data_IF_624915765269
#
_entry.id   IF_624915765269
#
_cell.length_a   1.000
_cell.length_b   1.000
_cell.length_c   1.000
_cell.angle_alpha   90.00
_cell.angle_beta   90.00
_cell.angle_gamma   90.00
#
_symmetry.space_group_name_H-M   'P 1'
#
loop_
_entity.id
_entity.type
_entity.pdbx_description
1 polymer ?
#
# COMPACT_ATOMS: atom_id res chain seq x y z
N UNK A 1 32.13 -49.17 -6.99
CA UNK A 1 30.94 -49.23 -5.66
C UNK A 1 30.54 -47.51 -5.21
N UNK A 2 31.10 -47.03 -5.37
CA UNK A 2 30.83 -45.17 -4.97
C UNK A 2 29.70 -44.67 -6.05
N UNK A 3 29.32 -44.86 -7.12
CA UNK A 3 28.30 -44.30 -7.61
C UNK A 3 26.61 -45.02 -7.36
N UNK A 4 26.84 -46.12 -6.47
CA UNK A 4 25.61 -46.70 -5.54
C UNK A 4 25.60 -46.31 -4.54
N UNK A 5 26.27 -45.67 -3.72
CA UNK A 5 26.32 -44.58 -2.46
C UNK A 5 25.62 -43.78 -2.63
N UNK A 6 26.37 -42.41 -3.93
CA UNK A 6 26.21 -41.05 -4.09
C UNK A 6 24.66 -41.29 -4.44
N UNK A 7 23.88 -42.03 -5.26
CA UNK A 7 23.10 -42.35 -5.44
C UNK A 7 21.25 -42.70 -4.49
N UNK A 8 21.98 -43.24 -3.73
CA UNK A 8 21.21 -43.69 -2.72
C UNK A 8 21.07 -42.49 -1.60
N UNK A 9 22.46 -41.71 -1.41
CA UNK A 9 22.17 -40.54 -0.63
C UNK A 9 21.35 -39.57 -1.04
N UNK A 10 21.61 -39.50 -2.46
CA UNK A 10 20.52 -38.21 -2.68
C UNK A 10 19.10 -38.52 -3.14
N UNK A 11 19.12 -39.94 -3.28
CA UNK A 11 17.64 -40.50 -2.87
C UNK A 11 17.01 -40.03 -1.61
N UNK A 12 17.30 -40.40 -0.74
CA UNK A 12 17.18 -39.73 0.86
C UNK A 12 16.89 -38.67 1.44
N UNK A 13 18.06 -38.32 0.60
CA UNK A 13 18.18 -36.43 1.10
C UNK A 13 16.70 -35.77 0.10
N UNK A 14 16.55 -36.11 -1.03
CA UNK A 14 15.16 -35.66 -1.61
C UNK A 14 14.30 -35.99 -0.93
N UNK A 15 14.20 -37.06 -0.53
CA UNK A 15 12.72 -37.67 0.09
C UNK A 15 12.66 -37.10 1.57
N UNK A 16 13.86 -36.59 2.33
CA UNK A 16 13.39 -35.96 3.45
C UNK A 16 13.73 -34.77 3.17
N UNK A 17 13.77 -33.97 2.75
CA UNK A 17 13.77 -32.15 1.85
C UNK A 17 12.15 -32.03 1.47
N UNK A 18 12.51 -33.05 0.75
CA UNK A 18 10.54 -33.03 0.55
C UNK A 18 9.41 -33.21 1.56
N UNK A 19 9.45 -33.64 2.20
CA UNK A 19 9.06 -34.39 3.61
C UNK A 19 9.27 -33.02 4.52
N UNK A 20 10.40 -32.66 4.66
CA UNK A 20 10.28 -30.94 5.68
C UNK A 20 9.16 -29.93 5.07
N UNK A 21 9.79 -29.65 3.66
CA UNK A 21 8.57 -28.79 3.05
C UNK A 21 7.76 -29.12 3.03
N UNK A 22 7.13 -30.31 3.19
CA UNK A 22 5.03 -30.58 3.15
C UNK A 22 4.87 -29.96 4.53
N UNK A 23 5.54 -30.92 6.19
CA UNK A 23 5.58 -30.59 7.03
C UNK A 23 5.30 -29.03 7.49
N UNK A 24 6.91 -28.24 6.61
CA UNK A 24 6.41 -26.35 7.48
C UNK A 24 5.19 -25.94 6.50
N UNK A 25 5.12 -26.17 5.30
CA UNK A 25 3.63 -26.00 3.85
C UNK A 25 2.33 -26.13 5.11
N UNK A 26 2.59 -27.15 6.07
CA UNK A 26 0.89 -28.08 7.05
C UNK A 26 1.23 -26.90 8.37
N UNK A 27 2.21 -27.38 9.07
CA UNK A 27 2.37 -25.87 10.15
C UNK A 27 2.29 -24.57 9.86
N UNK A 28 2.89 -24.15 9.43
CA UNK A 28 2.89 -22.55 8.33
C UNK A 28 1.69 -22.56 7.71
N UNK A 29 0.63 -23.38 7.44
CA UNK A 29 0.05 -22.79 7.23
C UNK A 29 -1.38 -21.92 7.40
N UNK A 30 -0.97 -20.56 7.15
CA UNK A 30 -1.58 -18.86 7.51
C UNK A 30 -2.60 -18.96 6.76
N UNK A 31 -3.09 -19.89 5.74
CA UNK A 31 -4.85 -19.34 4.94
C UNK A 31 -5.45 -19.37 6.37
N UNK A 32 -5.99 -19.75 7.31
CA UNK A 32 -6.71 -19.44 8.68
C UNK A 32 -6.44 -18.56 9.10
N UNK A 33 -5.32 -17.56 9.02
CA UNK A 33 -4.91 -16.61 9.69
C UNK A 33 -5.20 -15.44 8.65
N UNK A 34 -5.07 -15.50 7.12
CA UNK A 34 -4.98 -14.59 6.47
C UNK A 34 -6.47 -14.39 5.93
N UNK A 35 -7.31 -15.05 6.16
CA UNK A 35 -8.96 -15.19 5.85
C UNK A 35 -9.75 -14.95 7.85
N UNK A 36 -8.89 -15.01 8.65
CA UNK A 36 -9.26 -13.90 9.63
C UNK A 36 -8.87 -12.62 9.84
N UNK A 37 -7.77 -12.28 8.42
CA UNK A 37 -7.47 -11.19 8.62
C UNK A 37 -8.37 -10.40 7.35
N UNK A 38 -8.48 -11.00 6.90
CA UNK A 38 -9.51 -10.70 5.52
C UNK A 38 -10.68 -10.12 6.30
N UNK A 39 -11.33 -11.04 7.13
CA UNK A 39 -12.59 -11.01 7.60
C UNK A 39 -12.42 -9.90 8.65
N UNK A 40 -11.67 -9.12 9.37
CA UNK A 40 -11.36 -8.10 10.18
C UNK A 40 -11.21 -6.79 9.39
N UNK A 41 -10.86 -7.21 8.09
CA UNK A 41 -10.27 -5.81 7.34
C UNK A 41 -11.49 -5.75 7.01
N UNK A 42 -12.24 -6.78 6.07
CA UNK A 42 -13.62 -6.45 5.16
C UNK A 42 -14.63 -5.83 6.25
N UNK A 43 -15.00 -6.38 7.73
CA UNK A 43 -16.40 -6.23 8.16
C UNK A 43 -16.02 -4.89 9.65
N UNK A 44 -14.72 -4.38 8.58
CA UNK A 44 -14.39 -2.99 9.58
C UNK A 44 -14.46 -1.49 7.89
N UNK A 45 -15.17 -2.09 6.97
CA UNK A 45 -15.05 -0.48 6.50
C UNK A 45 -15.53 0.84 6.79
N UNK A 46 -15.17 1.48 7.42
CA UNK A 46 -15.38 3.18 7.62
C UNK A 46 -16.56 3.63 7.19
N UNK A 47 -16.89 3.01 5.53
CA UNK A 47 -17.84 3.58 4.33
C UNK A 47 -18.60 2.30 4.18
N UNK A 48 -19.14 1.68 4.72
CA UNK A 48 -19.55 0.13 4.48
C UNK A 48 -20.94 0.27 3.83
N UNK A 49 -21.33 1.23 3.68
CA UNK A 49 -23.22 1.68 3.57
C UNK A 49 -23.28 3.12 2.81
N UNK A 50 -24.15 3.32 2.21
CA UNK A 50 -24.51 4.37 1.34
C UNK A 50 -24.34 5.70 2.54
N UNK A 51 -25.51 5.24 3.27
CA UNK A 51 -25.95 5.77 4.37
C UNK A 51 -24.75 6.76 5.80
N UNK A 52 -23.73 5.74 5.62
CA UNK A 52 -22.65 6.06 6.72
C UNK A 52 -21.96 7.08 5.65
N UNK A 53 -21.75 6.96 4.31
CA UNK A 53 -20.94 7.75 3.37
C UNK A 53 -21.53 8.89 3.51
N UNK A 54 -22.96 8.94 2.94
CA UNK A 54 -23.42 10.51 3.11
C UNK A 54 -23.67 11.28 3.98
N UNK A 55 -23.72 10.42 5.73
CA UNK A 55 -23.53 10.99 6.70
C UNK A 55 -21.95 11.82 7.17
N UNK A 56 -20.73 10.92 6.45
CA UNK A 56 -19.53 11.50 6.29
C UNK A 56 -19.33 12.53 5.96
N UNK A 57 -20.04 12.33 4.52
CA UNK A 57 -19.59 13.28 3.87
C UNK A 57 -20.65 14.78 4.01
N UNK A 58 -21.59 14.63 4.89
CA UNK A 58 -22.54 15.96 5.38
C UNK A 58 -21.70 16.59 6.57
N UNK A 59 -21.31 15.30 7.34
CA UNK A 59 -21.10 16.02 8.55
C UNK A 59 -19.93 16.41 8.94
N UNK A 60 -19.00 15.78 8.04
CA UNK A 60 -17.54 16.21 8.53
C UNK A 60 -16.45 16.66 7.09
N UNK A 61 -16.88 16.36 5.76
CA UNK A 61 -16.17 16.75 4.86
C UNK A 61 -17.20 17.91 3.93
N UNK A 62 -17.96 18.36 4.12
CA UNK A 62 -19.00 19.51 3.29
C UNK A 62 -18.72 20.72 4.42
N UNK A 63 -18.33 20.81 5.58
CA UNK A 63 -18.07 21.51 6.04
C UNK A 63 -16.88 22.12 6.29
N UNK A 64 -15.92 21.39 6.16
CA UNK A 64 -14.56 21.27 5.99
C UNK A 64 -14.23 22.28 4.27
N UNK A 65 -15.01 21.39 3.49
CA UNK A 65 -14.64 22.18 1.94
C UNK A 65 -15.00 23.67 1.97
N UNK A 66 -16.39 23.59 3.10
CA UNK A 66 -16.61 25.16 2.62
C UNK A 66 -15.43 25.98 3.85
N UNK A 67 -15.36 25.80 4.93
CA UNK A 67 -14.24 26.05 5.57
C UNK A 67 -12.94 26.51 4.41
N UNK A 68 -12.59 25.53 3.49
CA UNK A 68 -11.22 25.75 3.07
C UNK A 68 -11.81 26.51 1.67
N UNK A 69 -12.93 27.21 0.90
CA UNK A 69 -13.48 27.46 0.00
C UNK A 69 -13.28 29.39 0.76
N UNK A 70 -13.79 28.99 2.17
CA UNK A 70 -13.93 30.41 2.51
C UNK A 70 -12.74 31.23 2.69
N UNK A 71 -11.66 30.42 3.35
CA UNK A 71 -10.19 30.62 3.56
C UNK A 71 -9.24 31.28 2.33
N UNK A 72 -9.59 30.53 0.90
CA UNK A 72 -9.42 30.89 -0.44
C UNK A 72 -10.28 32.10 -0.87
N UNK A 73 -11.14 32.34 -0.55
CA UNK A 73 -12.05 33.79 -0.87
C UNK A 73 -11.24 34.23 -0.24
N UNK A 74 -10.58 34.77 0.95
CA UNK A 74 -9.74 35.55 2.09
C UNK A 74 -8.47 35.60 1.88
N UNK A 75 -8.24 34.62 1.12
CA UNK A 75 -6.87 34.83 0.50
C UNK A 75 -6.90 35.51 -0.91
N UNK A 76 -8.06 36.51 -1.16
CA UNK A 76 -8.13 37.33 -2.22
C UNK A 76 -7.20 37.67 -2.22
N UNK A 77 -6.73 37.50 -4.09
CA UNK A 77 -5.73 37.70 -4.88
C UNK A 77 -4.13 37.92 -3.62
N UNK A 78 -3.58 36.61 -3.95
CA UNK A 78 -2.18 36.05 -4.07
C UNK A 78 -1.94 36.57 -5.60
N UNK A 79 -1.53 38.03 -5.98
CA UNK A 79 -0.97 38.30 -7.07
C UNK A 79 0.09 37.34 -7.57
N UNK A 80 -0.31 36.33 -8.69
CA UNK A 80 0.48 35.77 -8.88
C UNK A 80 2.13 36.54 -8.93
N UNK A 81 3.18 35.74 -8.84
CA UNK A 81 4.60 36.89 -9.34
C UNK A 81 4.39 37.41 -10.49
N UNK A 82 4.55 38.34 -10.84
CA UNK A 82 4.30 38.86 -12.47
C UNK A 82 5.35 38.18 -13.31
N UNK A 83 6.33 37.87 -12.64
CA UNK A 83 7.35 36.62 -13.14
C UNK A 83 7.47 34.93 -12.37
N UNK A 84 7.26 34.31 -13.10
CA UNK A 84 7.43 32.90 -12.84
C UNK A 84 8.51 32.67 -13.69
N UNK A 85 9.97 32.22 -13.40
CA UNK A 85 11.48 32.43 -14.18
C UNK A 85 11.14 30.64 -14.12
N UNK A 86 10.90 30.70 -15.52
CA UNK A 86 11.05 28.95 -16.24
C UNK A 86 12.80 28.55 -15.75
N UNK A 87 12.57 26.94 -15.99
CA UNK A 87 13.86 26.64 -15.36
C UNK A 87 15.18 26.96 -16.59
N UNK A 88 14.61 27.10 -18.19
CA UNK A 88 15.63 27.42 -18.62
C UNK A 88 16.25 29.00 -18.39
N UNK A 89 15.48 29.78 -17.94
CA UNK A 89 16.11 31.23 -17.40
C UNK A 89 16.65 30.99 -15.71
N UNK A 90 16.85 30.17 -15.10
CA UNK A 90 17.82 29.89 -13.95
C UNK A 90 18.67 29.07 -14.36
N UNK A 91 19.08 28.58 -15.92
CA UNK A 91 20.19 28.21 -16.77
C UNK A 91 21.15 28.85 -16.84
N UNK A 92 20.87 30.13 -17.63
CA UNK A 92 21.30 31.06 -17.90
C UNK A 92 22.24 31.72 -17.14
N UNK A 93 21.64 31.90 -15.68
CA UNK A 93 22.59 32.85 -14.68
C UNK A 93 23.99 31.35 -13.46
N UNK A 94 23.85 30.48 -14.40
CA UNK A 94 24.73 29.83 -14.16
C UNK A 94 25.87 30.24 -15.23
N UNK A 95 26.50 30.97 -15.76
CA UNK A 95 27.74 31.42 -16.63
C UNK A 95 28.26 30.40 -16.90
N UNK A 96 28.40 29.77 -17.82
CA UNK A 96 29.35 28.55 -19.27
C UNK A 96 29.56 29.39 -20.21
#
# INVERSE_FOLDING_TARGET
MAKKTLFTLSAVFSLTATATLISVFLLFDKSTQINAMQKKTSGNSYLSSRDVMDKEMAEVLLPYLQKQKAKEKLRGTVKKPDTVYVPEQLQQSRGY
#
